data_IF_868921689613
#
_entry.id   IF_868921689613
#
_cell.length_a   1.000
_cell.length_b   1.000
_cell.length_c   1.000
_cell.angle_alpha   90.00
_cell.angle_beta   90.00
_cell.angle_gamma   90.00
#
_symmetry.space_group_name_H-M   'P 1'
#
loop_
_entity.id
_entity.type
_entity.pdbx_description
1 polymer ?
#
# COMPACT_ATOMS: atom_id res chain seq x y z
N UNK A 1 -85.83 -9.40 12.99
CA UNK A 1 -85.68 -8.47 14.00
C UNK A 1 -85.26 -9.33 15.30
N UNK A 2 -84.11 -8.62 15.95
CA UNK A 2 -83.42 -7.37 15.99
C UNK A 2 -81.47 -7.94 16.11
N UNK A 3 -80.62 -7.46 15.58
CA UNK A 3 -80.07 -6.59 14.71
C UNK A 3 -78.78 -6.44 14.56
N UNK A 4 -78.04 -5.30 13.96
CA UNK A 4 -77.27 -5.26 13.21
C UNK A 4 -76.04 -4.09 14.30
N UNK A 5 -74.68 -4.58 14.95
CA UNK A 5 -73.55 -3.64 15.62
C UNK A 5 -73.00 -4.76 16.41
N UNK A 6 -71.39 -4.03 16.38
CA UNK A 6 -70.96 -2.79 15.16
C UNK A 6 -69.46 -2.82 16.14
N UNK A 7 -68.29 -3.47 15.61
CA UNK A 7 -66.99 -2.80 16.19
C UNK A 7 -66.32 -1.39 17.11
N UNK A 8 -65.62 -2.07 17.87
CA UNK A 8 -64.57 -1.37 18.18
C UNK A 8 -62.98 -2.28 18.56
N UNK A 9 -62.57 -2.18 18.74
CA UNK A 9 -60.97 -2.55 18.93
C UNK A 9 -60.30 -1.80 20.18
N UNK A 10 -59.78 -2.46 21.03
CA UNK A 10 -58.65 -1.66 21.85
C UNK A 10 -57.86 -2.78 22.32
N UNK A 11 -56.44 -2.19 21.94
CA UNK A 11 -55.32 -3.07 22.99
C UNK A 11 -54.73 -2.67 24.54
N UNK A 12 -54.05 -3.11 24.96
CA UNK A 12 -53.29 -2.74 26.46
C UNK A 12 -54.46 -2.82 27.55
N UNK A 13 -54.07 -3.23 28.54
CA UNK A 13 -52.08 -3.30 29.42
C UNK A 13 -52.55 -4.34 30.87
N UNK A 14 -51.46 -5.23 31.11
CA UNK A 14 -51.35 -6.11 32.32
C UNK A 14 -52.16 -6.48 33.40
N UNK A 15 -51.92 -7.41 33.86
CA UNK A 15 -50.36 -7.54 34.98
C UNK A 15 -49.90 -8.46 35.35
N UNK A 16 -49.63 -9.53 35.47
CA UNK A 16 -48.80 -10.39 37.25
C UNK A 16 -47.77 -10.81 36.68
N UNK A 17 -46.95 -10.52 37.09
CA UNK A 17 -46.10 -10.27 38.91
C UNK A 17 -45.50 -11.67 39.62
N UNK A 18 -44.16 -11.87 39.31
CA UNK A 18 -43.02 -12.29 40.18
C UNK A 18 -42.04 -12.13 40.00
N UNK A 19 -40.62 -11.45 40.70
CA UNK A 19 -40.67 -11.11 42.25
C UNK A 19 -39.27 -10.18 41.44
N UNK A 20 -38.79 -9.63 42.21
CA UNK A 20 -37.79 -8.57 42.31
C UNK A 20 -37.20 -8.81 43.26
N UNK A 21 -36.09 -9.26 43.54
CA UNK A 21 -35.28 -9.24 44.38
C UNK A 21 -34.08 -8.68 43.97
N UNK A 22 -33.32 -7.27 44.88
CA UNK A 22 -31.86 -6.48 44.13
C UNK A 22 -30.74 -7.25 44.78
N UNK A 23 -29.84 -7.46 43.99
CA UNK A 23 -28.60 -7.18 44.37
C UNK A 23 -27.84 -6.33 44.06
N UNK A 24 -27.39 -4.48 43.95
CA UNK A 24 -27.00 -3.92 43.23
C UNK A 24 -25.36 -4.63 43.30
N UNK A 25 -24.94 -5.10 42.68
CA UNK A 25 -23.66 -5.62 42.24
C UNK A 25 -23.14 -5.47 40.93
N UNK A 26 -22.12 -4.49 40.61
CA UNK A 26 -21.58 -3.73 39.56
C UNK A 26 -20.76 -4.85 39.06
N UNK A 27 -21.03 -4.92 37.83
CA UNK A 27 -20.61 -5.49 36.44
C UNK A 27 -21.31 -5.75 35.45
N UNK A 28 -20.94 -5.10 34.53
CA UNK A 28 -21.58 -5.22 33.11
C UNK A 28 -21.12 -6.28 32.07
N UNK A 29 -21.72 -7.37 32.27
CA UNK A 29 -21.88 -8.52 31.65
C UNK A 29 -21.80 -8.44 30.37
N UNK A 30 -20.57 -7.93 29.55
CA UNK A 30 -19.97 -8.48 28.49
C UNK A 30 -20.86 -9.49 27.03
N UNK A 31 -21.92 -8.47 26.27
CA UNK A 31 -22.33 -9.48 25.78
C UNK A 31 -21.15 -9.83 24.81
N UNK A 32 -20.52 -11.10 24.59
CA UNK A 32 -19.83 -11.54 24.00
C UNK A 32 -20.48 -11.85 22.71
N UNK A 33 -20.39 -11.00 22.15
CA UNK A 33 -20.43 -11.39 20.40
C UNK A 33 -19.49 -12.57 19.86
N UNK A 34 -19.61 -13.51 20.15
CA UNK A 34 -18.80 -14.54 19.79
C UNK A 34 -18.20 -13.85 18.03
N UNK A 35 -17.08 -13.98 17.98
CA UNK A 35 -16.57 -13.55 16.44
C UNK A 35 -15.96 -15.38 16.56
N UNK A 36 -16.75 -15.99 15.98
CA UNK A 36 -16.98 -17.35 15.46
C UNK A 36 -15.19 -17.28 14.72
N UNK A 37 -14.12 -17.95 15.08
CA UNK A 37 -13.04 -18.04 14.80
C UNK A 37 -13.17 -18.32 13.07
N UNK A 38 -13.47 -17.73 12.23
CA UNK A 38 -13.32 -17.79 10.78
C UNK A 38 -12.30 -19.45 10.68
N UNK A 39 -12.26 -19.89 10.47
CA UNK A 39 -10.76 -20.80 9.78
C UNK A 39 -9.99 -20.09 8.55
N UNK A 40 -8.57 -20.74 9.41
CA UNK A 40 -7.95 -19.74 8.32
C UNK A 40 -7.51 -20.19 7.04
N UNK A 41 -7.78 -19.67 5.87
CA UNK A 41 -7.76 -19.64 4.29
C UNK A 41 -6.57 -20.83 4.15
N UNK A 42 -6.88 -21.68 3.05
CA UNK A 42 -5.06 -22.02 2.34
C UNK A 42 -4.78 -21.25 1.43
N UNK A 43 -3.30 -21.48 1.11
CA UNK A 43 -2.86 -20.23 0.32
C UNK A 43 -3.88 -19.95 -1.40
N UNK A 44 -4.40 -20.95 -1.55
CA UNK A 44 -4.70 -21.34 -2.96
C UNK A 44 -6.30 -20.15 -2.95
N UNK A 45 -6.41 -20.27 -1.68
CA UNK A 45 -7.98 -19.44 -1.31
C UNK A 45 -8.06 -17.74 -1.54
N UNK A 46 -6.78 -17.23 -1.15
CA UNK A 46 -6.40 -15.89 -1.37
C UNK A 46 -6.82 -15.01 -2.65
N UNK A 47 -6.45 -14.04 -2.88
CA UNK A 47 -5.97 -12.99 -4.06
C UNK A 47 -4.56 -13.52 -4.80
N UNK A 48 -4.51 -12.72 -6.03
CA UNK A 48 -3.32 -13.37 -7.18
C UNK A 48 -3.20 -11.74 -6.91
N UNK A 49 -1.85 -11.55 -6.82
CA UNK A 49 -1.00 -10.10 -7.17
C UNK A 49 0.23 -10.26 -8.10
N UNK A 50 0.02 -9.41 -8.79
CA UNK A 50 0.76 -8.97 -9.55
C UNK A 50 1.78 -7.78 -9.25
N UNK A 51 3.34 -7.65 -9.25
CA UNK A 51 3.89 -6.43 -9.22
C UNK A 51 4.98 -5.54 -10.07
N UNK A 52 4.98 -4.80 -10.07
CA UNK A 52 5.60 -3.54 -10.92
C UNK A 52 6.33 -2.03 -10.09
N UNK A 53 7.32 -1.88 -10.76
CA UNK A 53 7.76 -0.45 -10.20
C UNK A 53 7.15 0.62 -11.03
N UNK A 54 6.98 1.74 -10.85
CA UNK A 54 6.61 2.82 -11.15
C UNK A 54 7.25 4.36 -10.76
N UNK A 55 6.62 4.98 -11.71
CA UNK A 55 7.12 6.64 -10.95
C UNK A 55 5.34 6.85 -10.70
N UNK A 56 5.72 7.69 -9.68
CA UNK A 56 4.16 8.07 -8.94
C UNK A 56 3.68 9.04 -9.83
N UNK A 57 4.44 9.70 -10.81
CA UNK A 57 3.47 10.79 -11.89
C UNK A 57 3.55 9.90 -13.48
N UNK A 58 2.64 10.20 -14.11
CA UNK A 58 2.66 9.56 -15.52
C UNK A 58 3.73 10.33 -16.59
N UNK A 59 4.17 10.96 -15.63
CA UNK A 59 5.40 12.12 -16.91
C UNK A 59 5.99 11.60 -17.54
N UNK A 60 5.91 11.78 -19.22
CA UNK A 60 6.84 11.13 -20.15
C UNK A 60 8.07 11.53 -20.14
N UNK A 61 8.80 12.94 -18.84
CA UNK A 61 10.29 12.59 -18.94
C UNK A 61 10.73 12.30 -17.07
N UNK A 62 9.85 11.96 -16.77
CA UNK A 62 10.21 10.71 -15.58
C UNK A 62 10.61 9.49 -16.19
N UNK A 63 12.04 8.82 -15.99
CA UNK A 63 12.69 8.13 -16.94
C UNK A 63 12.36 6.97 -16.38
N UNK A 64 11.90 7.13 -14.73
CA UNK A 64 11.43 6.15 -14.04
C UNK A 64 12.45 6.04 -12.83
N UNK A 65 11.99 5.66 -11.61
CA UNK A 65 12.93 4.97 -10.71
C UNK A 65 14.03 5.79 -10.34
N UNK A 66 14.06 6.27 -9.03
CA UNK A 66 15.16 6.94 -8.23
C UNK A 66 16.10 5.64 -7.79
N UNK A 67 17.12 5.88 -7.91
CA UNK A 67 18.25 4.58 -7.31
C UNK A 67 19.56 5.51 -6.50
N UNK A 68 19.85 4.94 -5.59
CA UNK A 68 20.76 4.82 -4.74
C UNK A 68 22.00 3.55 -5.08
N UNK A 69 23.36 3.98 -5.88
CA UNK A 69 24.79 3.40 -6.35
C UNK A 69 25.46 2.99 -5.30
N UNK A 70 25.62 2.18 -4.78
CA UNK A 70 27.22 1.70 -3.61
C UNK A 70 28.41 2.21 -4.64
N UNK A 71 27.99 2.86 -5.21
CA UNK A 71 29.32 3.25 -6.37
C UNK A 71 29.55 5.13 -6.64
N UNK A 72 31.20 4.85 -6.88
CA UNK A 72 30.81 6.66 -6.97
C UNK A 72 30.77 7.15 -8.81
N UNK A 73 29.88 8.22 -8.90
CA UNK A 73 29.64 8.91 -10.19
C UNK A 73 30.62 7.84 -11.50
N UNK A 74 32.24 8.02 -11.31
CA UNK A 74 33.08 7.96 -12.41
C UNK A 74 33.10 6.28 -12.36
N UNK A 75 32.85 5.82 -11.77
CA UNK A 75 32.43 3.85 -11.48
C UNK A 75 31.32 3.45 -12.77
N UNK A 76 30.58 4.52 -12.74
CA UNK A 76 29.48 4.21 -13.63
C UNK A 76 29.52 4.55 -15.14
N UNK A 77 29.03 3.43 -15.36
CA UNK A 77 28.78 3.92 -17.12
C UNK A 77 27.44 4.75 -17.26
N UNK A 78 28.00 5.60 -18.50
CA UNK A 78 26.55 6.65 -18.45
C UNK A 78 25.35 5.54 -18.53
N UNK A 79 24.35 6.56 -17.86
CA UNK A 79 23.11 5.72 -18.16
C UNK A 79 22.36 5.25 -19.71
N UNK A 80 21.76 4.02 -19.79
CA UNK A 80 21.22 3.97 -20.74
C UNK A 80 19.66 4.25 -21.36
N UNK A 81 19.52 4.06 -22.70
CA UNK A 81 18.56 5.17 -22.82
C UNK A 81 16.90 4.53 -22.95
N UNK A 82 17.01 3.40 -22.96
CA UNK A 82 15.35 2.63 -22.87
C UNK A 82 15.40 2.07 -21.16
N UNK A 83 14.34 2.67 -20.64
CA UNK A 83 13.72 1.74 -19.32
C UNK A 83 14.37 0.85 -18.90
N UNK A 84 14.29 -0.79 -19.22
CA UNK A 84 14.61 -1.72 -19.64
C UNK A 84 16.15 -2.21 -19.39
N UNK A 85 16.48 -1.12 -20.03
CA UNK A 85 18.20 -1.73 -19.60
C UNK A 85 18.83 -0.54 -18.59
N UNK A 86 17.87 0.69 -18.38
CA UNK A 86 18.15 1.15 -17.05
C UNK A 86 17.95 0.48 -16.10
N UNK A 87 16.39 -0.02 -15.80
CA UNK A 87 16.80 -1.58 -14.83
C UNK A 87 17.69 -2.53 -14.81
N UNK A 88 18.40 -3.40 -16.05
CA UNK A 88 18.94 -4.12 -16.09
C UNK A 88 20.55 -3.40 -15.44
N UNK A 89 21.13 -2.18 -15.74
CA UNK A 89 22.09 -1.22 -15.18
C UNK A 89 22.00 -1.45 -14.14
N UNK A 90 20.88 -1.36 -13.20
CA UNK A 90 20.79 -0.79 -11.63
C UNK A 90 20.66 -1.97 -11.16
N UNK A 91 20.66 -3.03 -11.34
CA UNK A 91 20.57 -4.46 -10.95
C UNK A 91 22.11 -4.98 -11.19
N UNK A 92 22.76 -4.51 -12.27
CA UNK A 92 24.53 -4.53 -12.32
C UNK A 92 25.24 -3.69 -11.83
N UNK A 93 24.63 -2.83 -11.34
CA UNK A 93 25.67 -2.06 -10.55
C UNK A 93 24.96 -1.91 -9.17
N UNK A 94 23.91 -2.66 -8.26
CA UNK A 94 23.65 -2.77 -6.90
C UNK A 94 22.75 -1.55 -6.88
N UNK A 95 22.33 -0.92 -7.47
CA UNK A 95 21.34 0.01 -7.82
C UNK A 95 20.20 -0.16 -6.42
N UNK A 96 19.79 0.47 -5.39
CA UNK A 96 18.45 0.14 -4.65
C UNK A 96 17.34 1.52 -4.72
N UNK A 97 16.47 1.21 -4.87
CA UNK A 97 15.07 2.38 -4.92
C UNK A 97 15.27 3.43 -4.00
N UNK A 98 14.86 4.47 -4.09
CA UNK A 98 15.24 5.30 -3.25
C UNK A 98 13.86 6.39 -3.20
N UNK A 99 13.10 7.11 -2.36
CA UNK A 99 12.17 8.13 -2.04
C UNK A 99 11.85 9.13 -3.99
N UNK A 100 10.18 8.91 -4.25
CA UNK A 100 10.19 9.15 -5.82
C UNK A 100 9.83 7.19 -6.68
N UNK A 101 10.23 6.52 -6.43
CA UNK A 101 10.18 5.24 -6.93
C UNK A 101 8.89 4.75 -6.14
N UNK A 102 7.91 4.51 -7.32
CA UNK A 102 6.58 3.07 -6.75
C UNK A 102 6.70 2.23 -7.04
N UNK A 103 5.81 1.31 -5.91
CA UNK A 103 5.97 0.17 -5.97
C UNK A 103 3.88 -0.04 -6.05
N UNK A 104 4.02 -0.67 -7.33
CA UNK A 104 2.50 -0.83 -8.23
C UNK A 104 2.00 -2.26 -7.82
N UNK A 105 0.86 -2.75 -6.93
CA UNK A 105 0.59 -3.75 -6.86
C UNK A 105 -0.82 -4.34 -7.26
N UNK A 106 -0.87 -5.15 -8.54
CA UNK A 106 -1.88 -5.07 -9.16
C UNK A 106 -3.15 -6.10 -8.02
N UNK A 107 -4.20 -6.59 -7.87
CA UNK A 107 -4.65 -7.16 -6.66
C UNK A 107 -6.01 -7.85 -7.54
N UNK A 108 -6.56 -9.19 -7.92
CA UNK A 108 -7.26 -9.76 -8.38
C UNK A 108 -7.64 -10.94 -7.80
N UNK A 109 -8.73 -11.39 -7.70
CA UNK A 109 -9.43 -12.64 -7.34
C UNK A 109 -9.16 -13.43 -8.44
N UNK A 110 -8.80 -15.05 -8.09
CA UNK A 110 -8.14 -15.90 -8.83
C UNK A 110 -9.90 -16.27 -9.91
N UNK A 111 -11.13 -16.37 -9.42
CA UNK A 111 -11.85 -16.96 -9.60
C UNK A 111 -13.49 -15.48 -9.53
N UNK A 112 -14.57 -15.40 -10.36
CA UNK A 112 -15.38 -14.60 -9.98
C UNK A 112 -16.11 -14.59 -8.52
N UNK A 113 -15.62 -15.74 -7.59
CA UNK A 113 -15.91 -14.95 -6.41
C UNK A 113 -15.44 -13.37 -5.77
N UNK A 114 -16.24 -12.88 -5.28
CA UNK A 114 -16.04 -11.57 -4.39
C UNK A 114 -14.40 -11.97 -3.51
N UNK A 115 -13.37 -11.19 -3.13
CA UNK A 115 -12.80 -11.32 -2.42
C UNK A 115 -12.43 -9.91 -2.11
N UNK A 116 -12.93 -9.79 -0.49
CA UNK A 116 -13.05 -8.65 -0.13
C UNK A 116 -11.63 -8.33 0.68
N UNK A 117 -11.38 -7.27 0.47
CA UNK A 117 -9.51 -6.68 0.97
C UNK A 117 -9.86 -5.85 2.23
N UNK A 118 -9.18 -6.19 3.25
CA UNK A 118 -9.47 -5.68 4.39
C UNK A 118 -8.76 -4.66 5.30
N UNK A 119 -7.13 -4.91 4.71
CA UNK A 119 -6.26 -3.63 5.25
C UNK A 119 -5.37 -4.47 4.46
N UNK A 120 -4.24 -2.95 3.72
CA UNK A 120 -2.81 -3.31 3.50
C UNK A 120 -2.12 -2.68 4.79
N UNK A 121 -0.82 -3.21 4.89
CA UNK A 121 0.50 -3.34 6.17
C UNK A 121 1.66 -3.38 5.49
N UNK A 122 2.57 -2.79 6.01
CA UNK A 122 3.90 -3.17 5.44
C UNK A 122 4.74 -3.69 6.62
N UNK A 123 5.64 -4.31 6.40
CA UNK A 123 6.80 -4.44 7.64
C UNK A 123 8.51 -4.35 7.00
N UNK A 124 9.28 -3.93 8.20
CA UNK A 124 10.85 -4.20 7.86
C UNK A 124 11.23 -5.64 7.93
N UNK A 125 11.74 -6.78 7.17
CA UNK A 125 12.82 -7.54 8.05
C UNK A 125 14.01 -7.32 8.01
N UNK A 126 14.53 -6.42 7.59
CA UNK A 126 15.85 -6.11 7.82
C UNK A 126 16.11 -4.47 7.84
N UNK A 127 16.91 -3.85 8.95
CA UNK A 127 17.05 -2.58 8.87
C UNK A 127 18.81 -2.28 8.68
N UNK A 128 19.69 -1.68 7.73
CA UNK A 128 21.00 -1.34 7.70
C UNK A 128 21.29 0.09 7.01
N UNK A 129 22.42 0.69 7.71
CA UNK A 129 22.85 1.83 7.39
C UNK A 129 22.82 2.47 5.81
N UNK A 130 22.25 3.60 5.16
CA UNK A 130 21.34 3.62 4.11
C UNK A 130 22.75 3.28 3.34
N UNK A 131 22.39 3.43 2.01
CA UNK A 131 23.23 3.21 0.66
C UNK A 131 24.27 4.41 0.57
N UNK A 132 25.30 4.95 0.53
CA UNK A 132 26.43 5.68 0.32
C UNK A 132 27.15 5.89 -0.99
N UNK A 133 27.22 6.45 -1.59
CA UNK A 133 27.96 6.85 -3.34
C UNK A 133 27.20 7.64 -4.10
N UNK A 134 26.30 7.27 -4.75
CA UNK A 134 25.55 8.01 -5.84
C UNK A 134 24.40 7.55 -5.85
N UNK A 135 23.71 8.92 -5.61
CA UNK A 135 21.93 8.71 -5.98
C UNK A 135 21.53 9.77 -7.26
N UNK A 136 21.13 8.65 -8.03
CA UNK A 136 20.62 9.67 -9.09
C UNK A 136 19.37 10.28 -9.14
N UNK A 137 19.60 11.98 -9.08
CA UNK A 137 18.71 12.32 -9.36
C UNK A 137 17.49 12.76 -10.85
N UNK A 138 16.37 12.70 -10.62
CA UNK A 138 15.41 12.86 -11.92
C UNK A 138 14.62 14.26 -11.67
N UNK A 139 15.24 14.99 -12.77
CA UNK A 139 14.47 15.93 -12.59
C UNK A 139 12.48 15.82 -12.79
N UNK A 140 11.92 15.60 -12.20
CA UNK A 140 10.67 15.31 -12.50
C UNK A 140 9.62 16.69 -13.49
N UNK A 141 8.64 15.98 -14.13
CA UNK A 141 8.41 17.47 -15.26
C UNK A 141 6.70 17.81 -14.71
N UNK A 142 6.41 17.35 -13.94
CA UNK A 142 4.76 17.00 -13.54
C UNK A 142 3.55 16.73 -14.28
N UNK A 143 2.93 16.44 -13.66
CA UNK A 143 1.51 15.13 -14.49
C UNK A 143 0.84 14.59 -13.52
N UNK A 144 0.12 13.86 -14.07
CA UNK A 144 -1.04 13.05 -13.21
C UNK A 144 -0.22 12.63 -12.17
N UNK A 145 -1.11 12.43 -10.55
CA UNK A 145 -0.79 11.44 -9.78
C UNK A 145 -2.19 10.76 -9.18
N UNK A 146 -2.07 9.38 -9.28
CA UNK A 146 -3.06 8.59 -8.94
C UNK A 146 -3.35 8.77 -7.62
N UNK A 147 -4.54 7.93 -7.42
CA UNK A 147 -4.64 7.98 -5.53
C UNK A 147 -3.76 6.89 -5.24
N UNK A 148 -3.01 7.27 -4.03
CA UNK A 148 -1.65 6.01 -3.42
C UNK A 148 -2.02 5.74 -2.03
N UNK A 149 -0.79 4.89 -1.55
CA UNK A 149 -0.79 4.90 -0.58
C UNK A 149 0.39 5.17 0.12
N UNK A 150 0.85 6.03 1.18
CA UNK A 150 1.93 6.44 1.42
C UNK A 150 2.55 5.16 2.59
N UNK A 151 3.71 4.49 2.56
CA UNK A 151 4.46 4.07 3.18
C UNK A 151 5.77 4.88 3.76
N UNK A 152 4.49 5.52 4.94
CA UNK A 152 4.95 6.98 5.31
C UNK A 152 6.47 7.28 5.64
N UNK A 153 6.83 5.87 6.71
CA UNK A 153 8.16 5.80 6.89
C UNK A 153 8.69 4.63 6.97
N UNK A 154 9.82 4.03 6.07
CA UNK A 154 10.06 2.44 6.41
C UNK A 154 11.42 2.57 7.46
N UNK A 155 11.52 3.61 8.36
CA UNK A 155 12.69 3.51 8.91
C UNK A 155 11.91 3.84 10.54
N UNK A 156 10.36 3.95 10.19
CA UNK A 156 9.46 3.77 12.09
C UNK A 156 9.07 2.31 12.19
N UNK A 157 8.95 2.22 13.15
CA UNK A 157 8.37 0.69 13.91
C UNK A 157 6.95 0.91 14.32
N UNK A 158 5.68 0.22 14.31
CA UNK A 158 5.27 -0.18 13.36
C UNK A 158 5.07 0.90 11.86
N UNK A 159 5.85 0.25 10.72
CA UNK A 159 5.42 1.35 9.27
C UNK A 159 3.72 1.26 9.61
N UNK A 160 3.93 2.57 9.00
CA UNK A 160 2.50 3.09 8.86
C UNK A 160 1.77 2.97 7.26
N UNK A 161 1.14 2.91 6.67
CA UNK A 161 0.32 2.96 5.49
C UNK A 161 -0.32 3.50 5.62
N UNK A 162 -1.11 5.09 4.62
CA UNK A 162 -1.87 5.68 5.01
C UNK A 162 -2.38 5.86 3.70
N UNK A 163 -3.52 6.02 3.22
CA UNK A 163 -4.22 6.15 1.71
C UNK A 163 -4.03 7.85 1.66
N UNK A 164 -3.67 8.21 0.47
CA UNK A 164 -3.40 9.49 0.18
C UNK A 164 -4.50 9.92 -1.29
N UNK A 165 -4.54 11.13 -0.91
CA UNK A 165 -5.50 11.69 -2.66
C UNK A 165 -4.78 12.24 -3.22
N UNK A 166 -4.82 11.05 -4.83
CA UNK A 166 -4.68 12.05 -6.01
C UNK A 166 -4.61 13.15 -6.17
N UNK A 167 -3.97 14.04 -7.72
CA UNK A 167 -4.46 14.88 -8.65
C UNK A 167 -4.55 14.47 -9.78
N UNK A 168 -5.59 15.29 -10.49
CA UNK A 168 -5.58 14.94 -12.07
C UNK A 168 -4.74 15.84 -12.74
N UNK A 169 -5.12 15.70 -14.17
CA UNK A 169 -3.75 16.68 -14.99
C UNK A 169 -4.20 18.40 -15.01
N UNK A 170 -5.33 18.74 -14.52
CA UNK A 170 -6.36 20.41 -14.53
C UNK A 170 -5.86 20.63 -12.67
N UNK A 171 -5.16 19.27 -12.09
CA UNK A 171 -4.83 20.17 -10.43
C UNK A 171 -5.89 19.91 -9.52
N UNK A 172 -6.85 18.62 -9.81
CA UNK A 172 -8.53 18.47 -9.32
C UNK A 172 -7.77 17.53 -8.59
N UNK A 173 -8.40 17.40 -6.93
CA UNK A 173 -7.64 16.27 -6.12
C UNK A 173 -9.13 14.76 -6.31
N UNK A 174 -8.43 13.28 -6.32
CA UNK A 174 -8.28 12.48 -6.67
C UNK A 174 -9.17 11.80 -5.15
N UNK A 175 -9.85 11.64 -4.83
CA UNK A 175 -10.23 11.16 -3.53
C UNK A 175 -9.56 9.85 -2.84
N UNK A 176 -8.69 9.75 -2.00
CA UNK A 176 -8.27 8.31 -1.48
C UNK A 176 -9.36 7.58 -0.52
N UNK A 177 -9.73 6.62 -1.36
CA UNK A 177 -10.47 5.56 -0.57
C UNK A 177 -9.77 4.30 0.71
N UNK A 178 -10.36 4.67 1.32
CA UNK A 178 -10.15 3.79 3.14
C UNK A 178 -10.39 2.10 2.47
N UNK A 179 -9.39 1.40 3.07
CA UNK A 179 -10.15 -0.13 3.00
C UNK A 179 -11.71 -0.26 3.72
N UNK A 180 -12.68 -1.41 3.48
CA UNK A 180 -12.26 -2.14 2.51
C UNK A 180 -12.51 -1.92 0.99
N UNK A 181 -11.81 -3.23 0.35
CA UNK A 181 -11.68 -3.16 -0.88
C UNK A 181 -12.54 -4.45 -2.04
N UNK A 182 -12.83 -4.56 -3.06
CA UNK A 182 -13.51 -5.37 -3.28
C UNK A 182 -12.90 -6.06 -4.44
N UNK A 183 -12.49 -7.37 -4.71
CA UNK A 183 -11.77 -7.95 -5.99
C UNK A 183 -12.39 -9.23 -6.56
N UNK A 184 -12.35 -9.34 -8.12
CA UNK A 184 -12.11 -10.53 -8.52
C UNK A 184 -11.64 -10.84 -9.45
N UNK A 185 -12.18 -12.17 -10.46
CA UNK A 185 -11.36 -12.41 -11.83
C UNK A 185 -11.34 -11.50 -13.11
N UNK A 186 -12.88 -10.22 -12.28
CA UNK A 186 -13.53 -9.04 -13.68
C UNK A 186 -12.99 -8.02 -13.10
N UNK A 187 -13.01 -7.73 -11.74
CA UNK A 187 -13.16 -6.42 -11.16
C UNK A 187 -11.43 -6.68 -10.34
N UNK A 188 -10.69 -5.24 -10.64
CA UNK A 188 -8.86 -5.67 -9.99
C UNK A 188 -8.77 -4.21 -9.70
N UNK A 189 -8.00 -4.21 -8.44
CA UNK A 189 -7.83 -3.38 -7.79
C UNK A 189 -6.27 -3.42 -8.15
N UNK A 190 -5.56 -1.57 -7.85
CA UNK A 190 -4.64 -1.15 -8.71
C UNK A 190 -4.03 -0.65 -6.92
N UNK A 191 -3.03 -1.07 -6.00
CA UNK A 191 -2.30 0.03 -5.48
C UNK A 191 -1.20 0.29 -5.42
N UNK A 192 -1.38 1.58 -5.79
CA UNK A 192 0.38 2.22 -5.67
C UNK A 192 0.85 2.88 -4.29
N UNK A 193 2.15 2.21 -3.83
CA UNK A 193 2.70 2.19 -3.17
C UNK A 193 4.07 3.25 -3.10
N UNK A 194 4.26 4.40 -2.62
CA UNK A 194 5.37 4.82 -2.39
C UNK A 194 5.99 4.96 -0.73
N UNK A 195 6.96 4.43 -1.07
CA UNK A 195 7.95 4.00 0.49
C UNK A 195 8.74 5.54 0.64
N UNK A 196 8.83 5.90 1.56
CA UNK A 196 9.63 7.22 2.19
C UNK A 196 10.42 6.45 3.17
N UNK A 197 11.51 6.93 3.38
CA UNK A 197 12.37 6.69 4.57
C UNK A 197 13.73 7.84 4.63
N UNK A 198 14.32 7.49 5.35
CA UNK A 198 15.85 8.28 5.17
C UNK A 198 17.14 8.15 5.85
N UNK A 199 16.89 7.20 6.64
CA UNK A 199 18.06 6.75 7.61
C UNK A 199 19.06 5.30 7.10
N UNK A 200 17.55 4.29 6.81
CA UNK A 200 18.09 2.81 6.24
C UNK A 200 17.96 2.54 5.16
N UNK A 201 18.78 1.83 4.54
CA UNK A 201 18.08 0.91 3.47
C UNK A 201 17.63 -0.58 4.23
N UNK A 202 16.41 -0.62 3.51
CA UNK A 202 15.51 -1.34 4.45
C UNK A 202 14.89 -2.89 3.53
N UNK A 203 15.16 -3.94 3.45
CA UNK A 203 14.42 -4.99 3.25
C UNK A 203 13.04 -5.48 4.00
N UNK A 204 12.13 -5.09 2.88
CA UNK A 204 10.69 -5.21 3.47
C UNK A 204 9.37 -6.06 2.85
N UNK A 205 8.78 -6.51 3.40
CA UNK A 205 7.00 -6.73 2.20
C UNK A 205 5.96 -5.85 3.15
N UNK A 206 4.77 -6.66 1.96
CA UNK A 206 3.50 -5.66 2.08
C UNK A 206 2.38 -7.11 3.09
N UNK A 207 1.53 -6.98 3.50
CA UNK A 207 0.90 -7.93 4.01
C UNK A 207 -0.55 -7.38 3.32
N UNK A 208 -1.22 -8.44 2.82
CA UNK A 208 -2.56 -7.82 2.83
C UNK A 208 -3.68 -8.94 3.60
N UNK A 209 -4.76 -8.14 4.16
CA UNK A 209 -5.84 -8.97 5.47
C UNK A 209 -6.41 -9.27 3.90
N UNK A 210 -7.50 -9.99 4.07
CA UNK A 210 -8.75 -10.59 2.79
C UNK A 210 -9.65 -11.45 3.39
N UNK A 211 -10.97 -11.39 3.04
CA UNK A 211 -11.95 -12.11 3.51
C UNK A 211 -12.88 -12.63 2.42
N UNK A 212 -12.66 -13.95 2.30
CA UNK A 212 -13.89 -14.47 1.18
C UNK A 212 -14.66 -16.06 2.04
N UNK A 213 -15.44 -15.78 1.25
CA UNK A 213 -16.59 -17.13 1.34
C UNK A 213 -16.32 -17.51 2.78
N UNK A 214 -16.37 -16.78 3.81
CA UNK A 214 -16.54 -16.91 5.60
C UNK A 214 -15.02 -16.91 5.62
N UNK A 215 -13.70 -17.20 4.79
CA UNK A 215 -12.71 -17.43 5.94
C UNK A 215 -12.05 -16.43 5.64
N UNK A 216 -11.19 -15.90 6.24
CA UNK A 216 -10.10 -15.09 6.45
C UNK A 216 -8.33 -15.08 6.35
N UNK A 217 -7.54 -14.56 5.83
CA UNK A 217 -6.31 -14.73 5.40
C UNK A 217 -5.66 -13.37 5.52
N UNK A 218 -3.96 -13.50 5.27
CA UNK A 218 -2.87 -12.99 4.97
C UNK A 218 -2.41 -13.33 3.40
N UNK A 219 -2.31 -12.43 2.75
CA UNK A 219 -0.98 -12.95 1.03
C UNK A 219 -0.10 -11.97 2.01
N UNK A 220 0.93 -12.62 1.91
CA UNK A 220 2.37 -12.07 1.93
C UNK A 220 2.89 -11.54 0.45
N UNK A 221 3.01 -10.06 -0.24
CA UNK A 221 3.87 -9.79 -1.65
C UNK A 221 5.24 -9.31 -1.54
N UNK A 222 5.67 -10.07 -2.45
CA UNK A 222 7.06 -9.85 -2.29
C UNK A 222 7.21 -9.44 -3.90
N UNK A 223 8.81 -9.25 -3.79
CA UNK A 223 9.56 -9.78 -5.48
C UNK A 223 9.77 -10.54 -5.99
N UNK A 224 9.22 -11.30 -6.05
CA UNK A 224 9.39 -12.37 -6.86
C UNK A 224 9.98 -13.89 -5.75
N UNK A 225 9.67 -13.47 -4.61
CA UNK A 225 10.33 -14.36 -3.55
C UNK A 225 11.42 -14.02 -3.08
N UNK A 226 11.71 -12.60 -3.35
CA UNK A 226 12.41 -11.97 -2.51
C UNK A 226 11.98 -10.60 -1.66
N UNK A 227 12.04 -10.21 -0.53
CA UNK A 227 11.31 -8.79 0.10
C UNK A 227 12.00 -7.56 -0.99
N UNK A 228 11.33 -6.70 -0.88
CA UNK A 228 11.19 -5.94 -1.71
C UNK A 228 12.36 -4.81 -0.89
N UNK A 229 13.56 -3.48 -1.49
CA UNK A 229 14.35 -3.03 -1.34
C UNK A 229 14.24 -2.05 -1.18
N UNK A 230 14.77 -0.63 0.03
CA UNK A 230 14.51 0.22 -0.42
C UNK A 230 15.74 1.24 0.25
N UNK A 231 16.11 2.41 -0.19
CA UNK A 231 17.39 2.95 0.88
C UNK A 231 16.65 4.81 0.79
N UNK A 232 17.42 5.03 1.86
CA UNK A 232 16.91 6.80 2.43
C UNK A 232 18.44 7.33 1.05
N UNK A 233 17.61 8.22 0.70
CA UNK A 233 18.44 8.65 -0.47
C UNK A 233 19.78 9.80 0.06
N UNK A 234 19.43 10.51 0.91
CA UNK A 234 20.52 11.24 1.49
C UNK A 234 21.74 11.11 1.90
N UNK A 235 22.02 9.45 2.16
CA UNK A 235 23.36 9.16 2.46
C UNK A 235 24.42 9.23 1.08
N UNK A 236 23.86 9.19 -0.10
CA UNK A 236 24.36 9.31 -1.39
C UNK A 236 24.39 10.45 -1.97
N UNK A 237 25.79 11.24 -2.66
CA UNK A 237 25.28 12.26 -3.04
C UNK A 237 24.82 12.24 -4.45
N UNK A 238 24.43 13.19 -4.38
CA UNK A 238 23.19 13.34 -6.01
C UNK A 238 24.09 13.81 -6.93
N UNK A 239 23.48 13.12 -8.16
CA UNK A 239 24.05 13.48 -9.97
C UNK A 239 22.92 13.25 -10.38
N UNK A 240 23.27 14.61 -11.81
CA UNK A 240 22.01 13.87 -12.72
C UNK A 240 22.69 13.90 -13.95
N UNK A 241 22.43 12.60 -14.58
CA UNK A 241 22.76 12.24 -16.04
C UNK A 241 22.43 13.20 -17.07
N UNK A 242 23.09 13.75 -17.58
CA UNK A 242 23.49 14.98 -18.86
C UNK A 242 23.34 14.01 -20.02
N UNK A 243 21.98 13.44 -20.64
CA UNK A 243 21.91 12.54 -21.94
C UNK A 243 22.65 13.42 -23.19
N UNK A 244 23.45 14.47 -23.16
CA UNK A 244 23.56 15.92 -24.00
C UNK A 244 25.15 15.23 -24.39
N UNK A 245 26.08 15.35 -23.12
CA UNK A 245 27.15 15.00 -22.50
C UNK A 245 27.36 13.62 -22.33
N UNK A 246 26.50 12.97 -21.85
CA UNK A 246 26.62 11.70 -21.72
C UNK A 246 27.38 11.22 -20.56
N UNK A 247 27.24 12.33 -19.33
CA UNK A 247 28.13 11.85 -17.98
C UNK A 247 27.20 12.29 -17.16
N UNK A 248 27.77 11.86 -16.07
CA UNK A 248 27.28 11.92 -14.69
C UNK A 248 27.72 13.24 -13.94
N UNK A 249 26.73 14.59 -13.51
CA UNK A 249 27.13 15.92 -12.91
C UNK A 249 26.36 15.98 -11.69
N UNK A 250 27.35 16.30 -10.80
CA UNK A 250 26.83 16.63 -9.28
C UNK A 250 25.87 17.18 -9.22
N UNK A 251 24.89 16.97 -8.78
CA UNK A 251 23.87 17.87 -8.33
C UNK A 251 24.16 19.16 -7.62
N UNK A 252 24.49 20.37 -7.22
CA UNK A 252 24.69 21.33 -6.61
C UNK A 252 23.59 20.86 -5.74
N UNK A 253 23.51 21.04 -4.24
CA UNK A 253 22.56 21.46 -3.55
C UNK A 253 22.11 22.38 -4.06
N UNK A 254 20.20 23.09 -4.33
CA UNK A 254 20.21 24.14 -4.01
C UNK A 254 20.48 24.89 -2.73
N UNK A 255 20.73 25.93 -2.92
CA UNK A 255 21.37 27.06 -2.00
C UNK A 255 19.72 27.56 -0.88
#
# INVERSE_FOLDING_TARGET
>A
MVWLAGILVVALTGAMTTLITEAIGTGAKKVRNAVVGSPSATPDEGPVVSVSYGSPTNDACSTGLNWAFPKAADQLAPLPGSRDEQLRFAAANGGVPTAGTVLTLTVQGRDDRTVVLTGLRAKALTRRPAVTGTAMATLGCGGVSPRWFAVDDLDADPIRVIPQDGQDAAGNEIPAVSFPYQVSASDVEVFELAPLGHLHDVDWIVEIDWASAGRTGELVVNDHGKPFRFTGGSAAKPYYFDPRTRKWTSASQPR
#
